data_IF_606317474280
#
_entry.id   IF_606317474280
#
_cell.length_a   1.000
_cell.length_b   1.000
_cell.length_c   1.000
_cell.angle_alpha   90.00
_cell.angle_beta   90.00
_cell.angle_gamma   90.00
#
_symmetry.space_group_name_H-M   'P 1'
#
loop_
_entity.id
_entity.type
_entity.pdbx_description
1 polymer ?
#
# COMPACT_ATOMS: atom_id res chain seq x y z
N UNK A 1 2.83 -6.14 -26.74
CA UNK A 1 2.48 -6.05 -25.31
C UNK A 1 2.50 -5.05 -24.31
N UNK A 2 1.69 -4.05 -23.95
CA UNK A 2 1.67 -2.97 -23.13
C UNK A 2 1.27 -4.09 -21.79
N UNK A 3 2.47 -4.66 -21.10
CA UNK A 3 2.35 -4.97 -20.28
C UNK A 3 1.94 -4.69 -18.93
N UNK A 4 0.70 -3.84 -19.01
CA UNK A 4 0.41 -3.06 -17.64
C UNK A 4 0.23 -4.02 -16.62
N UNK A 5 1.78 -4.34 -15.76
CA UNK A 5 2.23 -5.00 -15.07
C UNK A 5 1.66 -3.98 -13.53
N UNK A 6 0.79 -4.59 -12.82
CA UNK A 6 0.09 -4.63 -11.37
C UNK A 6 0.78 -5.31 -10.57
N UNK A 7 1.25 -4.59 -9.43
CA UNK A 7 1.45 -5.29 -7.78
C UNK A 7 0.46 -4.62 -7.28
N UNK A 8 0.50 -5.65 -6.54
CA UNK A 8 -0.81 -5.51 -5.18
C UNK A 8 -0.14 -5.18 -3.91
N UNK A 9 -0.56 -3.89 -3.40
CA UNK A 9 0.15 -3.09 -2.10
C UNK A 9 -0.71 -3.03 -1.17
N UNK A 10 -0.31 -3.54 0.38
CA UNK A 10 -1.10 -3.42 0.80
C UNK A 10 -1.50 -1.90 1.44
N UNK A 11 -2.64 -1.88 1.86
CA UNK A 11 -3.00 -0.24 1.95
C UNK A 11 -3.46 0.12 3.34
N UNK A 12 -3.45 1.27 4.46
CA UNK A 12 -4.03 1.15 5.69
C UNK A 12 -5.21 1.81 5.13
N UNK A 13 -5.81 0.96 4.78
CA UNK A 13 -7.46 1.11 4.82
C UNK A 13 -8.41 0.15 5.63
N UNK A 14 -8.89 1.09 6.72
CA UNK A 14 -9.90 -0.48 7.55
C UNK A 14 -8.56 -1.05 8.67
N UNK A 15 -8.78 -2.56 8.11
CA UNK A 15 -8.43 -3.69 8.71
C UNK A 15 -7.05 -3.68 7.69
N UNK A 16 -6.72 -2.82 7.10
CA UNK A 16 -5.27 -2.88 6.56
C UNK A 16 -4.29 -2.32 7.71
N UNK A 17 -4.29 -1.18 8.36
CA UNK A 17 -3.58 -1.11 8.96
C UNK A 17 -3.00 -1.94 9.92
N UNK A 18 -3.94 -2.38 10.88
CA UNK A 18 -3.36 -3.36 11.44
C UNK A 18 -2.58 -4.37 10.96
N UNK A 19 -3.29 -5.09 9.64
CA UNK A 19 -2.73 -6.28 8.71
C UNK A 19 -1.24 -5.97 8.76
N UNK A 20 -0.82 -4.13 8.29
CA UNK A 20 0.20 -3.92 7.61
C UNK A 20 1.45 -4.07 9.51
N UNK A 21 0.57 -3.96 10.40
CA UNK A 21 1.37 -3.99 11.36
C UNK A 21 2.00 -5.70 12.55
N UNK A 22 0.86 -6.00 11.73
CA UNK A 22 0.89 -7.79 12.30
C UNK A 22 2.17 -8.76 10.54
N UNK A 23 2.23 -7.78 10.13
CA UNK A 23 3.48 -8.06 9.03
C UNK A 23 5.09 -7.74 8.78
N UNK A 24 4.85 -6.45 9.90
CA UNK A 24 6.00 -5.91 10.14
C UNK A 24 6.90 -6.30 12.03
N UNK A 25 5.66 -7.16 12.24
CA UNK A 25 6.35 -8.32 13.57
C UNK A 25 7.20 -9.06 13.22
N UNK A 26 8.59 -8.60 14.16
CA UNK A 26 9.93 -9.84 13.67
C UNK A 26 9.53 -10.96 13.90
N UNK A 27 8.55 -11.22 15.19
CA UNK A 27 8.28 -12.42 15.39
C UNK A 27 7.51 -13.27 14.99
N UNK A 28 6.77 -12.67 13.66
CA UNK A 28 5.97 -13.49 12.26
C UNK A 28 5.73 -14.75 12.23
N UNK A 29 4.63 -15.19 13.37
CA UNK A 29 4.30 -16.85 12.67
C UNK A 29 4.06 -17.01 11.51
N UNK A 30 5.02 -18.07 11.13
CA UNK A 30 5.09 -18.54 10.07
C UNK A 30 3.89 -19.42 9.61
N UNK A 31 3.10 -19.81 10.34
CA UNK A 31 2.69 -20.98 10.35
C UNK A 31 1.18 -20.37 10.36
N UNK A 32 0.96 -19.16 10.79
CA UNK A 32 -0.44 -18.01 10.02
C UNK A 32 -0.12 -17.19 9.03
N UNK A 33 0.93 -17.32 8.58
CA UNK A 33 1.28 -16.44 7.17
C UNK A 33 -0.24 -16.83 6.34
N UNK A 34 -0.65 -17.69 6.07
CA UNK A 34 -1.55 -18.01 5.32
C UNK A 34 -3.23 -17.25 5.47
N UNK A 35 -3.37 -17.53 6.64
CA UNK A 35 -4.44 -16.53 6.90
C UNK A 35 -4.34 -15.42 7.05
N UNK A 36 -2.97 -15.20 7.84
CA UNK A 36 -3.05 -13.56 7.58
C UNK A 36 -3.14 -12.49 6.16
N UNK A 37 -2.29 -13.82 5.44
CA UNK A 37 -2.48 -13.18 3.86
C UNK A 37 -3.87 -13.13 3.27
N UNK A 38 -4.64 -14.29 3.34
CA UNK A 38 -6.40 -14.61 2.98
C UNK A 38 -6.70 -13.40 3.71
N UNK A 39 -6.60 -12.61 4.66
CA UNK A 39 -7.62 -11.50 5.53
C UNK A 39 -6.75 -10.25 4.43
N UNK A 40 -5.12 -9.91 4.20
CA UNK A 40 -4.67 -8.71 3.81
C UNK A 40 -5.26 -8.60 2.40
N UNK A 41 -5.30 -9.65 1.28
CA UNK A 41 -5.83 -9.53 0.09
C UNK A 41 -7.48 -8.97 0.12
N UNK A 42 -7.96 -8.95 0.86
CA UNK A 42 -9.13 -7.49 0.80
C UNK A 42 -8.49 -6.26 1.12
N UNK A 43 -7.43 -6.27 1.42
CA UNK A 43 -6.78 -4.39 1.96
C UNK A 43 -5.49 -4.15 0.51
N UNK A 44 -5.24 -4.85 -0.39
CA UNK A 44 -4.58 -4.56 -1.01
C UNK A 44 -5.25 -4.05 -2.15
N UNK A 45 -4.89 -3.07 -3.08
CA UNK A 45 -4.89 -2.54 -4.22
C UNK A 45 -4.07 -3.04 -5.40
N UNK A 46 -4.41 -2.88 -6.50
CA UNK A 46 -3.15 -3.17 -7.58
C UNK A 46 -2.75 -1.94 -8.09
N UNK A 47 -1.75 -1.41 -7.98
CA UNK A 47 -1.02 -0.30 -8.56
C UNK A 47 0.01 -0.60 -9.75
N UNK A 48 -0.01 0.17 -10.76
CA UNK A 48 0.42 0.30 -12.05
C UNK A 48 1.62 0.59 -11.82
N UNK A 49 2.81 -0.40 -12.53
CA UNK A 49 4.01 0.10 -12.62
C UNK A 49 4.70 1.90 -12.38
N UNK A 50 3.74 2.37 -13.22
CA UNK A 50 3.93 3.89 -13.03
C UNK A 50 3.64 4.42 -11.74
N UNK A 51 2.59 4.29 -10.85
CA UNK A 51 1.67 4.71 -9.57
C UNK A 51 3.02 4.07 -8.53
N UNK A 52 3.59 2.83 -8.77
CA UNK A 52 4.87 2.32 -7.84
C UNK A 52 5.83 3.11 -7.89
N UNK A 53 5.92 3.35 -9.23
CA UNK A 53 7.65 3.92 -9.64
C UNK A 53 7.19 5.64 -8.77
N UNK A 54 6.01 6.24 -8.83
CA UNK A 54 6.27 7.73 -8.12
C UNK A 54 5.91 7.86 -6.78
N UNK A 55 5.20 6.61 -6.22
CA UNK A 55 5.28 6.37 -5.23
C UNK A 55 6.44 5.68 -4.07
N UNK A 56 7.42 4.95 -4.84
CA UNK A 56 8.52 4.59 -4.79
C UNK A 56 9.11 6.14 -4.00
N UNK A 57 9.68 6.79 -5.54
CA UNK A 57 10.26 7.75 -5.21
C UNK A 57 9.89 8.93 -4.38
N UNK A 58 9.03 8.99 -4.17
CA UNK A 58 8.61 9.44 -3.26
C UNK A 58 8.10 9.21 -1.11
N UNK A 59 8.77 7.82 -0.88
CA UNK A 59 9.33 6.89 0.25
C UNK A 59 7.79 6.48 0.31
N UNK A 60 6.86 6.28 -0.68
CA UNK A 60 5.59 6.13 0.28
C UNK A 60 5.31 4.55 0.59
N UNK A 61 6.04 3.65 -0.29
CA UNK A 61 6.27 2.18 0.07
C UNK A 61 7.20 1.68 0.67
N UNK A 62 6.86 0.77 1.69
CA UNK A 62 7.54 0.38 2.80
C UNK A 62 7.63 -1.39 2.85
N UNK A 63 8.63 -1.73 2.43
CA UNK A 63 8.22 -3.39 2.68
C UNK A 63 8.00 -3.96 4.23
N UNK A 64 7.54 -4.47 4.79
CA UNK A 64 7.24 -4.95 5.93
C UNK A 64 8.30 -6.33 6.30
N UNK A 65 8.90 -6.33 7.62
CA UNK A 65 9.71 -7.74 8.17
C UNK A 65 9.41 -8.81 7.51
N UNK A 66 8.13 -8.90 6.96
CA UNK A 66 7.50 -10.19 6.24
C UNK A 66 7.64 -10.76 4.68
N UNK A 67 8.31 -9.18 4.37
CA UNK A 67 7.70 -9.31 2.68
C UNK A 67 7.30 -8.57 1.66
N UNK A 68 6.12 -7.98 2.60
CA UNK A 68 4.83 -7.76 2.16
C UNK A 68 5.02 -6.35 1.67
N UNK A 69 5.31 -5.37 0.43
CA UNK A 69 4.94 -3.90 0.33
C UNK A 69 3.04 -3.64 0.80
N UNK A 70 3.96 -2.51 1.55
CA UNK A 70 2.43 -1.83 2.03
C UNK A 70 3.19 -0.07 1.97
N UNK A 71 1.76 0.66 1.96
CA UNK A 71 1.98 2.02 1.99
C UNK A 71 1.55 2.65 2.82
N UNK A 72 2.85 4.03 3.22
CA UNK A 72 2.29 4.55 4.16
C UNK A 72 1.54 5.23 4.39
N UNK A 73 0.74 5.26 5.71
CA UNK A 73 -0.25 6.01 6.10
C UNK A 73 -0.32 7.60 5.96
N UNK A 74 0.65 7.95 5.46
CA UNK A 74 0.55 9.42 5.65
C UNK A 74 0.29 9.87 3.81
N UNK A 75 0.47 8.55 2.78
CA UNK A 75 -0.09 8.21 1.20
C UNK A 75 -1.56 8.23 0.50
N UNK A 76 -2.17 7.64 2.06
CA UNK A 76 -3.41 7.33 2.14
C UNK A 76 -4.18 8.18 2.78
N UNK A 77 -5.54 8.50 2.10
CA UNK A 77 -6.44 9.36 2.63
C UNK A 77 -7.79 8.47 2.50
N UNK A 78 -8.60 8.65 3.64
CA UNK A 78 -10.10 7.58 3.63
C UNK A 78 -10.63 7.93 2.45
N UNK A 79 -10.53 9.24 1.95
CA UNK A 79 -11.87 9.61 0.99
C UNK A 79 -11.20 9.24 -0.43
N UNK A 80 -10.07 9.55 -0.86
CA UNK A 80 -9.24 10.02 -2.02
C UNK A 80 -8.66 8.48 -2.25
N UNK A 81 -7.99 7.62 -1.07
CA UNK A 81 -7.40 6.50 -1.58
C UNK A 81 -5.93 7.21 -1.71
N UNK A 82 -5.25 5.90 -2.54
CA UNK A 82 -3.72 6.33 -2.43
C UNK A 82 -3.40 7.42 -3.06
N UNK A 83 -2.62 8.20 -2.58
CA UNK A 83 -2.43 9.44 -2.53
C UNK A 83 -0.87 9.79 -3.33
N UNK A 84 -0.62 10.41 -4.50
CA UNK A 84 0.46 10.17 -5.25
C UNK A 84 1.71 11.65 -5.81
N UNK A 85 0.61 12.54 -4.85
CA UNK A 85 0.66 14.09 -5.03
C UNK A 85 0.76 14.47 -3.53
N UNK A 86 1.64 15.69 -3.39
CA UNK A 86 1.27 16.73 -2.66
C UNK A 86 0.08 17.47 -2.95
N UNK A 87 -0.81 17.65 -1.95
CA UNK A 87 -1.74 18.42 -2.56
C UNK A 87 -1.39 19.75 -2.16
N UNK A 88 -0.75 20.71 -3.92
CA UNK A 88 -0.93 21.75 -4.04
C UNK A 88 -2.49 21.69 -4.58
N UNK A 89 -3.38 22.14 -3.35
CA UNK A 89 -4.43 22.53 -4.02
C UNK A 89 -4.75 23.18 -4.95
N UNK A 90 -4.43 23.14 -6.57
CA UNK A 90 -4.49 24.01 -7.52
C UNK A 90 -5.65 23.00 -8.61
N UNK A 91 -6.36 22.86 -8.36
CA UNK A 91 -7.76 22.81 -9.59
C UNK A 91 -9.03 23.82 -8.60
N UNK A 92 -9.24 25.19 -8.92
CA UNK A 92 -10.15 26.15 -9.49
C UNK A 92 -9.85 27.06 -9.24
N UNK A 93 -8.97 27.96 -10.13
CA UNK A 93 -8.83 28.97 -10.32
C UNK A 93 -7.71 29.14 -11.43
N UNK A 94 -8.14 29.24 -13.04
CA UNK A 94 -9.40 30.52 -13.40
C UNK A 94 -9.67 29.91 -15.15
#
# INVERSE_FOLDING_TARGET
MIDSHTESVLVPYAGGKPTILAFNDRYFDRKKIGEQMRTAQQYMVNLFSYELKKLSSLGALRQTESGVMALREEYYNDTFGVQMEEQSNECCMI
#
